data_IF_966938153462
#
_entry.id   IF_966938153462
#
_cell.length_a   1.000
_cell.length_b   1.000
_cell.length_c   1.000
_cell.angle_alpha   90.00
_cell.angle_beta   90.00
_cell.angle_gamma   90.00
#
_symmetry.space_group_name_H-M   'P 1'
#
loop_
_entity.id
_entity.type
_entity.pdbx_description
1 polymer ?
#
# COMPACT_ATOMS: atom_id res chain seq x y z
N UNK A 1 -11.18 -20.68 38.25
CA UNK A 1 -11.49 -18.99 37.66
C UNK A 1 -9.89 -18.85 36.50
N UNK A 2 -9.23 -19.06 37.01
CA UNK A 2 -7.85 -19.03 36.07
C UNK A 2 -7.94 -19.86 35.10
N UNK A 3 -8.37 -22.05 35.06
CA UNK A 3 -8.87 -22.52 33.82
C UNK A 3 -9.34 -22.22 32.75
N UNK A 4 -10.79 -20.93 33.14
CA UNK A 4 -11.90 -20.46 32.19
C UNK A 4 -10.95 -19.62 31.54
N UNK A 5 -10.25 -18.76 31.96
CA UNK A 5 -9.46 -17.32 31.50
C UNK A 5 -8.29 -17.97 30.29
N UNK A 6 -7.65 -19.17 31.02
CA UNK A 6 -6.83 -19.86 29.68
C UNK A 6 -7.54 -20.39 28.57
N UNK A 7 -8.31 -20.79 28.92
CA UNK A 7 -9.32 -21.41 27.36
C UNK A 7 -10.17 -20.39 27.11
N UNK A 8 -10.36 -19.30 27.24
CA UNK A 8 -11.02 -18.06 26.58
C UNK A 8 -9.83 -16.99 26.03
N UNK A 9 -8.36 -17.55 26.37
CA UNK A 9 -7.20 -16.23 25.82
C UNK A 9 -6.92 -17.38 24.69
N UNK A 10 -6.97 -19.10 24.99
CA UNK A 10 -6.51 -19.80 23.66
C UNK A 10 -7.60 -19.61 22.51
N UNK A 11 -8.61 -19.70 22.97
CA UNK A 11 -9.69 -19.57 21.84
C UNK A 11 -10.05 -17.90 21.05
N UNK A 12 -9.25 -17.26 22.08
CA UNK A 12 -9.28 -15.19 21.37
C UNK A 12 -8.42 -15.76 20.54
N UNK A 13 -7.19 -16.30 20.71
CA UNK A 13 -5.93 -16.27 19.71
C UNK A 13 -6.01 -16.97 18.47
N UNK A 14 -6.54 -18.30 18.75
CA UNK A 14 -6.99 -19.11 17.33
C UNK A 14 -8.00 -18.01 16.73
N UNK A 15 -8.94 -17.26 16.81
CA UNK A 15 -9.77 -16.68 16.15
C UNK A 15 -9.28 -15.90 15.53
N UNK A 16 -8.17 -15.26 16.04
CA UNK A 16 -6.95 -14.30 15.31
C UNK A 16 -6.46 -14.72 14.49
N UNK A 17 -5.65 -15.80 14.44
CA UNK A 17 -5.20 -16.66 13.85
C UNK A 17 -5.55 -17.00 12.51
N UNK A 18 -6.77 -17.43 12.59
CA UNK A 18 -7.91 -18.15 11.59
C UNK A 18 -8.46 -16.64 10.81
N UNK A 19 -8.80 -15.73 11.43
CA UNK A 19 -8.55 -14.08 10.87
C UNK A 19 -7.69 -13.65 10.24
N UNK A 20 -6.20 -13.45 10.76
CA UNK A 20 -5.69 -13.20 9.95
C UNK A 20 -4.91 -14.22 8.51
N UNK A 21 -5.14 -15.42 9.06
CA UNK A 21 -5.11 -16.09 7.55
C UNK A 21 -5.78 -16.40 6.14
N UNK A 22 -7.24 -15.45 6.90
CA UNK A 22 -8.04 -15.38 6.22
C UNK A 22 -8.53 -14.31 5.46
N UNK A 23 -7.73 -12.92 6.07
CA UNK A 23 -7.47 -11.99 5.65
C UNK A 23 -6.41 -12.09 4.38
N UNK A 24 -5.53 -12.75 5.07
CA UNK A 24 -3.77 -12.82 3.56
C UNK A 24 -5.14 -13.88 2.36
N UNK A 25 -5.31 -14.66 2.69
CA UNK A 25 -6.12 -15.55 1.95
C UNK A 25 -6.85 -14.91 0.64
N UNK A 26 -7.82 -14.13 1.32
CA UNK A 26 -8.41 -12.90 0.37
C UNK A 26 -7.50 -12.14 -0.25
N UNK A 27 -6.87 -11.33 0.21
CA UNK A 27 -5.92 -10.54 -0.20
C UNK A 27 -4.77 -11.01 -1.46
N UNK A 28 -4.60 -12.62 -0.95
CA UNK A 28 -4.09 -12.96 -2.56
C UNK A 28 -4.95 -13.68 -3.38
N UNK A 29 -6.27 -13.73 -2.90
CA UNK A 29 -7.02 -14.08 -4.53
C UNK A 29 -7.64 -12.60 -5.22
N UNK A 30 -7.55 -11.67 -4.48
CA UNK A 30 -8.09 -10.19 -5.05
C UNK A 30 -6.67 -9.75 -5.65
N UNK A 31 -5.61 -10.37 -5.43
CA UNK A 31 -4.23 -9.52 -6.12
C UNK A 31 -3.83 -10.76 -7.40
N UNK A 32 -4.34 -11.54 -7.72
CA UNK A 32 -4.31 -12.93 -8.84
C UNK A 32 -4.99 -11.36 -10.11
N UNK A 33 -5.74 -10.72 -9.47
CA UNK A 33 -6.19 -9.88 -11.05
C UNK A 33 -5.33 -8.88 -11.66
N UNK A 34 -4.07 -8.72 -10.59
CA UNK A 34 -3.26 -7.33 -10.72
C UNK A 34 -2.37 -7.64 -11.87
N UNK A 35 -2.09 -6.95 -12.72
CA UNK A 35 -0.63 -6.68 -13.33
C UNK A 35 0.42 -7.08 -12.55
N UNK A 36 0.78 -7.71 -12.74
CA UNK A 36 2.64 -8.06 -12.01
C UNK A 36 3.65 -8.46 -12.93
N UNK A 37 3.72 -7.81 -13.96
CA UNK A 37 5.06 -7.15 -14.97
C UNK A 37 5.48 -6.72 -14.17
N UNK A 38 6.89 -6.95 -14.83
CA UNK A 38 8.40 -6.35 -14.22
C UNK A 38 7.65 -4.34 -14.12
N UNK A 39 7.99 -3.82 -13.30
CA UNK A 39 7.75 -2.21 -13.57
C UNK A 39 8.62 -1.73 -14.86
N UNK A 40 8.14 -1.18 -16.09
CA UNK A 40 8.34 -0.41 -16.66
C UNK A 40 8.65 0.82 -16.84
N UNK A 41 7.97 1.28 -15.97
CA UNK A 41 7.68 3.28 -15.30
C UNK A 41 8.81 3.46 -14.90
N UNK A 42 9.97 4.33 -15.49
CA UNK A 42 11.27 5.26 -14.59
C UNK A 42 11.24 6.54 -14.54
N UNK A 43 10.06 7.32 -14.59
CA UNK A 43 9.35 8.35 -13.96
C UNK A 43 7.87 8.36 -13.22
N UNK A 44 7.85 9.60 -12.48
CA UNK A 44 6.55 9.44 -11.71
C UNK A 44 6.57 11.51 -11.66
N UNK A 45 5.59 12.16 -12.36
CA UNK A 45 5.18 13.02 -11.61
C UNK A 45 4.38 13.33 -10.70
N UNK A 46 5.27 14.08 -9.43
CA UNK A 46 4.68 13.92 -8.58
C UNK A 46 3.42 14.94 -8.35
N UNK A 47 2.84 15.40 -7.56
CA UNK A 47 1.79 16.01 -6.96
C UNK A 47 2.54 17.82 -7.36
N UNK A 48 3.45 18.06 -6.90
CA UNK A 48 4.15 19.35 -7.05
C UNK A 48 4.35 19.62 -8.38
N UNK A 49 4.51 18.71 -8.88
CA UNK A 49 4.94 18.68 -10.63
C UNK A 49 6.69 18.57 -10.84
N UNK A 50 7.15 17.91 -9.59
CA UNK A 50 8.57 17.27 -9.88
C UNK A 50 8.27 15.96 -10.26
N UNK A 51 9.49 15.60 -11.11
CA UNK A 51 9.68 14.52 -11.36
C UNK A 51 10.47 13.45 -10.67
N UNK A 52 9.88 12.11 -10.43
CA UNK A 52 10.37 11.47 -9.36
C UNK A 52 11.38 10.00 -10.34
N UNK A 53 12.40 10.08 -10.22
CA UNK A 53 13.58 8.94 -11.27
C UNK A 53 13.19 7.93 -10.47
N UNK A 54 12.75 6.60 -10.48
CA UNK A 54 12.85 5.34 -10.14
C UNK A 54 13.93 4.92 -9.84
N UNK A 55 14.77 4.77 -8.96
CA UNK A 55 16.02 4.23 -8.24
C UNK A 55 16.32 3.22 -8.90
N UNK A 56 17.21 2.83 -9.31
CA UNK A 56 17.62 1.57 -10.09
C UNK A 56 18.09 0.13 -9.47
N UNK A 57 18.56 0.84 -7.99
CA UNK A 57 19.28 -0.20 -6.92
C UNK A 57 18.65 -0.51 -5.69
N UNK A 58 17.31 0.01 -5.87
CA UNK A 58 16.56 0.49 -4.49
C UNK A 58 14.91 -0.30 -4.93
N UNK A 59 14.50 -1.00 -3.56
CA UNK A 59 13.59 -1.44 -3.70
C UNK A 59 12.52 -0.43 -3.81
N UNK A 60 11.02 -0.59 -4.25
CA UNK A 60 9.90 0.27 -4.75
C UNK A 60 8.66 -0.28 -4.26
N UNK A 61 8.48 0.87 -3.18
CA UNK A 61 6.63 0.47 -3.16
C UNK A 61 5.86 1.48 -3.93
N UNK A 62 5.02 0.49 -4.53
CA UNK A 62 3.87 1.58 -5.09
C UNK A 62 2.76 2.02 -4.28
N UNK A 63 1.95 2.61 -3.83
CA UNK A 63 0.25 2.17 -3.19
C UNK A 63 -0.47 2.78 -3.78
N UNK A 64 -1.68 2.28 -4.17
CA UNK A 64 -3.39 2.73 -4.82
C UNK A 64 -3.86 2.82 -3.51
N UNK A 65 -4.07 4.21 -3.76
CA UNK A 65 -5.00 4.91 -2.79
C UNK A 65 -6.00 5.80 -3.50
N UNK A 66 -7.09 6.43 -2.43
CA UNK A 66 -8.03 7.83 -2.66
C UNK A 66 -8.21 8.09 -1.30
N UNK A 67 -8.44 9.50 -1.70
CA UNK A 67 -9.21 10.55 -0.77
C UNK A 67 -10.72 10.25 0.19
N UNK A 68 -11.47 9.59 -1.24
CA UNK A 68 -12.57 8.80 -0.51
C UNK A 68 -12.79 7.29 0.28
N UNK A 69 -11.59 6.93 -0.19
CA UNK A 69 -12.25 5.83 0.76
C UNK A 69 -11.47 5.24 2.53
N UNK A 70 -12.94 4.87 2.81
CA UNK A 70 -12.49 4.42 4.44
C UNK A 70 -11.13 3.92 4.97
N UNK A 71 -10.62 2.54 4.22
CA UNK A 71 -10.22 1.40 4.67
C UNK A 71 -8.32 2.60 4.33
N UNK A 72 -8.49 3.21 2.98
CA UNK A 72 -6.91 4.40 3.18
C UNK A 72 -6.56 5.15 3.76
N UNK A 73 -7.46 5.66 4.63
CA UNK A 73 -7.81 6.81 5.36
C UNK A 73 -6.92 6.19 6.90
N UNK A 74 -7.42 5.29 7.14
CA UNK A 74 -6.99 4.00 8.39
C UNK A 74 -5.47 3.61 8.34
N UNK A 75 -5.12 3.33 6.86
CA UNK A 75 -3.89 2.95 6.43
C UNK A 75 -2.60 4.13 6.17
N UNK A 76 -3.07 4.85 6.11
CA UNK A 76 -1.88 6.72 5.63
C UNK A 76 -1.08 6.51 6.54
N UNK A 77 -1.45 6.49 8.29
CA UNK A 77 -0.31 6.69 8.63
C UNK A 77 0.39 5.27 8.50
N UNK A 78 0.74 4.33 8.55
CA UNK A 78 1.74 3.25 8.36
C UNK A 78 2.68 3.59 6.58
N UNK A 79 1.50 3.75 5.85
CA UNK A 79 2.25 4.58 4.65
C UNK A 79 3.35 5.47 4.53
N UNK A 80 2.75 6.42 5.68
CA UNK A 80 3.38 7.65 6.17
C UNK A 80 4.64 7.20 6.67
N UNK A 81 4.81 6.32 7.82
CA UNK A 81 6.09 6.13 8.41
C UNK A 81 6.84 4.95 7.69
N UNK A 82 6.58 4.17 7.00
CA UNK A 82 7.46 3.52 5.81
C UNK A 82 8.31 4.22 4.65
N UNK A 83 7.47 5.17 4.83
CA UNK A 83 8.03 6.23 3.89
C UNK A 83 8.78 6.65 3.75
N UNK A 84 9.21 7.19 5.51
CA UNK A 84 10.59 7.60 6.07
C UNK A 84 12.06 6.77 5.47
N UNK A 85 11.24 5.59 5.78
CA UNK A 85 12.85 4.54 5.81
C UNK A 85 12.90 3.77 4.08
N UNK A 86 12.18 3.77 3.30
CA UNK A 86 12.12 3.10 2.24
C UNK A 86 11.31 4.07 0.81
N UNK A 87 12.26 3.94 -0.36
CA UNK A 87 11.26 4.54 -1.41
C UNK A 87 10.17 3.91 -1.78
N UNK A 88 8.78 4.91 -1.21
CA UNK A 88 7.62 4.69 -1.42
C UNK A 88 6.91 5.81 -2.47
N UNK A 89 5.96 5.86 -3.84
CA UNK A 89 5.00 6.67 -4.56
C UNK A 89 3.67 6.03 -4.33
N UNK A 90 3.24 7.12 -3.98
CA UNK A 90 1.59 6.94 -3.66
C UNK A 90 1.16 7.64 -5.21
N UNK A 91 0.08 6.72 -5.25
CA UNK A 91 -1.02 7.10 -6.42
C UNK A 91 -2.35 7.26 -5.77
N UNK A 92 -2.53 8.43 -6.02
CA UNK A 92 -4.13 8.82 -6.03
C UNK A 92 -5.23 8.61 -7.00
N UNK A 93 -5.87 7.94 -6.72
CA UNK A 93 -6.91 7.36 -7.83
C UNK A 93 -7.71 8.47 -7.61
N UNK A 94 -8.74 9.19 -8.90
CA UNK A 94 -10.12 9.74 -8.88
C UNK A 94 -9.96 10.47 -7.64
N UNK A 95 -8.95 11.18 -6.72
CA UNK A 95 -9.14 12.35 -5.45
C UNK A 95 -9.37 13.49 -5.66
N UNK A 96 -9.65 13.80 -6.37
CA UNK A 96 -9.71 15.15 -6.96
C UNK A 96 -9.18 15.79 -7.82
N UNK A 97 -8.79 17.55 -7.25
CA UNK A 97 -7.88 17.90 -8.16
C UNK A 97 -6.47 18.41 -7.36
N UNK A 98 -5.67 18.31 -7.69
CA UNK A 98 -4.06 18.65 -7.20
C UNK A 98 -4.67 19.63 -6.13
N UNK A 99 -5.39 20.62 -5.67
CA UNK A 99 -5.57 21.79 -4.72
C UNK A 99 -6.17 20.32 -3.49
N UNK A 100 -6.99 20.16 -3.76
CA UNK A 100 -7.63 18.77 -2.80
C UNK A 100 -7.09 18.14 -2.08
N UNK A 101 -6.00 17.19 -3.01
CA UNK A 101 -5.15 16.71 -2.67
C UNK A 101 -4.24 16.86 -1.66
N UNK A 102 -3.43 17.63 -2.00
CA UNK A 102 -2.75 18.91 -0.93
C UNK A 102 -2.98 19.35 0.25
N UNK A 103 -4.78 19.58 0.15
CA UNK A 103 -5.84 19.58 1.44
C UNK A 103 -5.65 18.88 2.36
N UNK A 104 -5.42 17.95 1.80
CA UNK A 104 -6.17 15.84 2.75
C UNK A 104 -4.88 15.83 2.98
N UNK A 105 -3.53 16.19 2.60
CA UNK A 105 -2.40 15.24 2.94
C UNK A 105 -2.23 16.36 4.11
N UNK A 106 -1.76 18.00 4.43
CA UNK A 106 -2.19 19.03 5.02
C UNK A 106 -2.85 18.34 6.28
N UNK A 107 -4.55 18.11 6.12
CA UNK A 107 -5.56 17.55 7.59
C UNK A 107 -5.19 16.23 8.16
N UNK A 108 -4.25 15.64 7.39
CA UNK A 108 -4.05 14.22 7.91
C UNK A 108 -2.39 14.32 7.85
N UNK A 109 -1.61 15.38 8.00
CA UNK A 109 0.08 15.61 8.29
C UNK A 109 0.34 14.21 7.82
N UNK A 110 -0.25 14.32 6.14
CA UNK A 110 1.02 12.84 5.49
C UNK A 110 2.10 13.90 4.79
N UNK A 111 3.26 13.54 3.94
CA UNK A 111 4.51 13.73 3.45
C UNK A 111 5.27 13.12 2.59
N UNK A 112 4.23 11.75 2.27
CA UNK A 112 4.52 10.83 1.45
C UNK A 112 4.72 11.37 0.20
N UNK A 113 5.30 10.78 -1.09
CA UNK A 113 5.15 11.39 -2.48
C UNK A 113 3.85 11.09 -3.31
N UNK A 114 2.68 11.67 -3.71
CA UNK A 114 2.06 11.73 -4.57
C UNK A 114 1.90 11.66 -5.95
N UNK A 115 1.21 11.13 -6.83
CA UNK A 115 1.04 10.96 -8.37
C UNK A 115 -0.37 11.14 -8.26
N UNK A 116 -1.06 12.36 -8.95
CA UNK A 116 -2.70 12.28 -9.32
C UNK A 116 -2.96 11.21 -10.35
N UNK A 117 -3.51 10.52 -9.97
CA UNK A 117 -4.60 9.47 -11.03
C UNK A 117 -5.55 10.53 -11.30
N UNK A 118 -5.95 11.24 -12.10
CA UNK A 118 -7.31 11.35 -12.38
C UNK A 118 -8.24 11.14 -12.89
N UNK A 119 -7.32 10.47 -13.99
CA UNK A 119 -8.10 9.82 -15.08
C UNK A 119 -8.65 7.89 -15.10
N UNK A 120 -7.94 7.49 -14.21
CA UNK A 120 -7.55 6.32 -13.85
C UNK A 120 -6.54 5.48 -14.85
N UNK A 121 -5.36 6.24 -15.33
CA UNK A 121 -4.61 5.70 -16.01
C UNK A 121 -3.85 4.55 -15.21
N UNK A 122 -2.97 4.96 -14.68
CA UNK A 122 -2.09 3.87 -13.75
C UNK A 122 -2.65 2.88 -12.97
N UNK A 123 -3.92 3.56 -12.30
CA UNK A 123 -5.05 2.26 -12.09
C UNK A 123 -5.48 1.18 -13.01
N UNK A 124 -5.82 1.86 -14.36
CA UNK A 124 -6.00 0.79 -15.37
C UNK A 124 -4.60 -0.14 -16.06
N UNK A 125 -3.46 0.74 -16.00
CA UNK A 125 -2.45 0.07 -16.30
C UNK A 125 -1.83 -1.39 -15.60
N UNK A 126 -2.23 -0.88 -13.88
CA UNK A 126 -1.61 -1.89 -13.11
C UNK A 126 -3.24 -3.08 -12.58
N UNK A 127 -4.06 -2.80 -13.24
CA UNK A 127 -5.62 -2.97 -12.89
C UNK A 127 -5.91 -3.29 -11.26
N UNK A 128 -5.66 -2.23 -11.03
CA UNK A 128 -6.15 -2.26 -9.41
C UNK A 128 -7.36 -1.94 -9.13
N UNK A 129 -8.42 -2.98 -8.60
CA UNK A 129 -9.84 -2.93 -8.98
C UNK A 129 -10.31 -2.84 -7.26
N UNK A 130 -9.26 -2.62 -6.22
CA UNK A 130 -9.76 -2.56 -5.02
C UNK A 130 -8.50 -1.29 -4.40
N UNK A 131 -8.80 -0.68 -3.54
CA UNK A 131 -8.41 -0.22 -2.67
C UNK A 131 -8.42 0.00 -0.76
N UNK A 132 -7.56 0.34 -0.23
CA UNK A 132 -6.07 0.05 -0.88
C UNK A 132 -5.46 -1.16 -1.15
N UNK A 133 -4.04 -0.69 -2.21
CA UNK A 133 -3.70 -1.54 -2.83
C UNK A 133 -1.91 -1.34 -2.52
N UNK A 134 -1.16 -2.20 -2.30
CA UNK A 134 0.53 -1.58 -2.29
C UNK A 134 1.21 -2.92 -3.45
N UNK A 135 1.90 -2.76 -4.19
CA UNK A 135 3.19 -3.40 -4.47
C UNK A 135 4.15 -3.30 -4.29
N UNK A 136 5.05 -4.45 -3.93
CA UNK A 136 6.58 -4.18 -3.58
C UNK A 136 7.06 -4.69 -4.60
N UNK A 137 8.34 -3.76 -5.26
CA UNK A 137 9.22 -4.16 -6.18
C UNK A 137 10.32 -4.71 -5.38
N UNK A 138 11.04 -5.29 -6.18
CA UNK A 138 12.93 -5.19 -5.55
C UNK A 138 13.52 -4.60 -6.28
N UNK A 139 15.23 -4.46 -6.07
CA UNK A 139 15.69 -3.77 -6.73
C UNK A 139 15.87 -3.47 -8.39
N UNK A 140 15.73 -4.88 -8.63
CA UNK A 140 15.56 -5.18 -10.41
C UNK A 140 14.11 -4.62 -10.96
N UNK A 141 13.31 -4.68 -10.16
CA UNK A 141 11.54 -3.70 -10.56
C UNK A 141 11.15 -5.06 -10.65
N UNK A 142 11.42 -6.21 -10.15
CA UNK A 142 10.02 -7.51 -9.70
C UNK A 142 9.39 -7.17 -9.00
N UNK A 143 8.31 -7.51 -8.80
CA UNK A 143 7.35 -7.96 -7.97
C UNK A 143 7.33 -9.28 -7.21
N UNK A 144 7.68 -8.53 -5.32
CA UNK A 144 7.76 -9.51 -4.92
C UNK A 144 6.83 -10.15 -4.02
N UNK A 145 5.94 -9.08 -3.56
CA UNK A 145 4.54 -8.48 -2.91
C UNK A 145 3.16 -7.73 -3.51
N UNK A 146 2.56 -8.32 -3.81
CA UNK A 146 1.27 -7.32 -3.48
C UNK A 146 -0.09 -7.70 -2.20
N UNK A 147 -0.42 -6.79 -2.17
CA UNK A 147 -1.38 -6.61 -0.46
C UNK A 147 -2.75 -5.85 -1.36
N UNK A 148 -3.83 -6.69 -1.28
CA UNK A 148 -4.60 -5.79 -1.69
C UNK A 148 -5.81 -5.99 -0.28
N UNK A 149 -5.73 -4.83 -0.02
CA UNK A 149 -6.66 -4.27 1.39
C UNK A 149 -6.12 -3.84 2.45
N UNK A 150 -5.91 -3.66 4.09
CA UNK A 150 -5.25 -3.01 4.88
C UNK A 150 -4.10 -4.01 5.43
N UNK A 151 -3.06 -3.10 5.08
CA UNK A 151 -1.97 -3.89 5.78
C UNK A 151 -1.20 -3.01 6.68
N UNK A 152 -0.59 -3.45 7.94
CA UNK A 152 -0.17 -3.01 8.89
C UNK A 152 1.37 -2.44 9.13
N UNK A 153 1.77 -1.54 9.45
CA UNK A 153 3.07 -0.82 9.37
C UNK A 153 4.26 -2.38 10.27
N UNK A 154 4.06 -3.07 10.55
CA UNK A 154 5.09 -4.39 10.68
C UNK A 154 5.06 -5.29 9.73
N UNK A 155 3.72 -5.34 8.98
CA UNK A 155 3.62 -6.27 7.27
C UNK A 155 4.28 -5.44 6.48
N UNK A 156 4.09 -3.91 6.06
CA UNK A 156 5.17 -3.13 5.55
C UNK A 156 6.40 -3.58 5.56
N UNK A 157 6.95 -3.29 6.98
CA UNK A 157 8.65 -3.58 7.52
C UNK A 157 9.05 -5.56 6.95
N UNK A 158 8.40 -5.66 7.74
CA UNK A 158 8.94 -7.23 7.02
C UNK A 158 8.66 -7.97 5.66
N UNK A 159 7.97 -7.41 5.29
CA UNK A 159 8.06 -7.75 3.72
C UNK A 159 9.17 -6.87 2.51
N UNK A 160 9.57 -5.62 3.14
CA UNK A 160 10.56 -4.69 2.71
C UNK A 160 11.70 -5.43 3.74
N UNK A 161 12.15 -6.18 4.28
CA UNK A 161 13.54 -7.14 5.24
C UNK A 161 13.58 -8.04 4.21
N UNK A 162 12.62 -8.49 3.16
CA UNK A 162 12.71 -10.14 2.45
C UNK A 162 12.98 -9.86 1.37
N UNK A 163 13.06 -7.98 0.90
CA UNK A 163 12.92 -7.62 -0.31
C UNK A 163 14.73 -7.27 -0.46
N UNK A 164 15.31 -7.98 -1.69
CA UNK A 164 16.91 -7.06 -1.40
C UNK A 164 17.18 -7.19 -2.46
#
# INVERSE_FOLDING_TARGET
>A
MKEKIKKYAKEGLISLVLLAIFMNALSYYRSLDLNKDKLDINTFTLLDGSVYEVLEDKPLIIHFWATWCPTCKFEAANIEKISKDYEVITIALQSGTKEEIKKYLQENNLTFRVVNDENGDFSSKFNIKAFPTTLIYDKDKNIKFTEVGYTTTAGLYSRMALVK
#
